data_IF_467666379427
#
_entry.id   IF_467666379427
#
_cell.length_a   1.000
_cell.length_b   1.000
_cell.length_c   1.000
_cell.angle_alpha   90.00
_cell.angle_beta   90.00
_cell.angle_gamma   90.00
#
_symmetry.space_group_name_H-M   'P 1'
#
loop_
_entity.id
_entity.type
_entity.pdbx_description
1 polymer ?
#
# COMPACT_ATOMS: atom_id res chain seq x y z
N UNK A 1 2.79 64.35 19.95
CA UNK A 1 2.66 63.93 18.11
C UNK A 1 3.48 62.39 19.14
N UNK A 2 2.46 61.36 18.99
CA UNK A 2 3.05 59.82 19.27
C UNK A 2 2.71 59.07 17.79
N UNK A 3 4.20 58.44 17.61
CA UNK A 3 4.30 57.98 16.30
C UNK A 3 3.51 56.30 16.51
N UNK A 4 2.47 56.35 16.02
CA UNK A 4 1.89 54.75 16.26
C UNK A 4 2.53 53.82 15.34
N UNK A 5 3.23 52.74 15.93
CA UNK A 5 4.08 51.70 15.17
C UNK A 5 2.66 50.88 14.30
N UNK A 6 2.68 50.66 13.28
CA UNK A 6 1.52 49.43 12.85
C UNK A 6 2.29 48.47 13.17
N UNK A 7 1.13 47.92 13.96
CA UNK A 7 1.13 46.80 14.93
C UNK A 7 0.61 45.33 13.46
N UNK A 8 1.66 44.84 13.13
CA UNK A 8 1.80 43.83 12.00
C UNK A 8 0.27 43.00 12.31
N UNK A 9 -0.69 42.96 11.74
CA UNK A 9 -1.72 42.16 11.16
C UNK A 9 -1.24 40.71 11.54
N UNK A 10 -1.91 40.30 12.79
CA UNK A 10 -1.55 39.18 13.66
C UNK A 10 -2.65 38.08 13.15
N UNK A 11 -2.31 37.40 12.32
CA UNK A 11 -2.80 36.27 11.21
C UNK A 11 -3.00 34.94 12.42
N UNK A 12 -4.70 35.05 12.09
CA UNK A 12 -5.46 33.62 13.12
C UNK A 12 -4.83 32.61 12.29
N UNK A 13 -4.65 31.52 12.69
CA UNK A 13 -4.36 30.01 12.39
C UNK A 13 -5.15 29.51 12.98
N UNK A 14 -5.59 28.71 11.93
CA UNK A 14 -5.88 27.61 12.14
C UNK A 14 -6.07 25.88 10.82
N UNK A 15 -6.30 25.07 11.97
CA UNK A 15 -5.46 23.64 11.58
C UNK A 15 -6.67 22.23 11.42
N UNK A 16 -6.71 21.50 10.13
CA UNK A 16 -7.28 20.82 9.90
C UNK A 16 -7.12 19.62 10.88
N UNK A 17 -8.40 18.58 11.51
CA UNK A 17 -8.27 17.77 11.54
C UNK A 17 -8.08 16.63 11.27
N UNK A 18 -7.72 15.45 11.80
CA UNK A 18 -7.40 14.43 11.28
C UNK A 18 -8.44 13.48 10.20
N UNK A 19 -8.29 13.20 8.99
CA UNK A 19 -9.39 12.70 8.39
C UNK A 19 -10.38 13.79 7.98
N UNK A 20 -10.37 14.86 8.10
CA UNK A 20 -11.46 16.01 7.77
C UNK A 20 -11.33 16.78 6.41
N UNK A 21 -12.32 16.55 5.61
CA UNK A 21 -12.88 17.09 4.30
C UNK A 21 -12.24 18.68 3.66
N UNK A 22 -12.01 18.83 2.67
CA UNK A 22 -12.04 20.20 2.32
C UNK A 22 -12.85 21.12 2.27
N UNK A 23 -14.25 20.60 2.15
CA UNK A 23 -15.47 20.94 3.10
C UNK A 23 -15.77 21.83 3.93
N UNK A 24 -15.58 20.84 4.99
CA UNK A 24 -15.49 20.59 6.25
C UNK A 24 -14.69 21.53 7.36
N UNK A 25 -12.99 21.47 6.09
CA UNK A 25 -12.12 22.88 6.59
C UNK A 25 -12.30 24.15 5.81
N UNK A 26 -13.34 24.22 5.00
CA UNK A 26 -14.00 25.75 4.37
C UNK A 26 -14.60 26.29 5.19
N UNK A 27 -15.57 25.45 5.13
CA UNK A 27 -16.53 26.07 6.83
C UNK A 27 -16.08 26.48 8.13
N UNK A 28 -15.05 25.57 8.51
CA UNK A 28 -14.46 26.30 9.54
C UNK A 28 -13.68 27.67 10.10
N UNK A 29 -12.80 27.59 8.39
CA UNK A 29 -11.92 29.00 8.15
C UNK A 29 -13.68 30.09 8.05
N UNK A 30 -14.52 30.13 7.11
CA UNK A 30 -15.37 30.80 7.18
C UNK A 30 -16.09 31.14 8.11
N UNK A 31 -16.17 30.34 8.98
CA UNK A 31 -16.87 30.33 10.67
C UNK A 31 -15.97 30.90 11.94
N UNK A 32 -15.17 30.93 11.51
CA UNK A 32 -13.64 31.73 12.28
C UNK A 32 -13.57 33.01 11.69
N UNK A 33 -13.71 33.72 9.91
CA UNK A 33 -13.69 34.96 9.92
C UNK A 33 -15.03 35.75 10.31
N UNK A 34 -16.06 35.13 10.13
CA UNK A 34 -17.40 35.68 10.97
C UNK A 34 -17.48 36.29 11.94
N UNK A 35 -16.59 35.27 12.83
CA UNK A 35 -16.54 36.02 14.15
C UNK A 35 -15.36 36.38 14.64
N UNK A 36 -14.46 37.16 13.00
CA UNK A 36 -13.00 38.21 13.61
C UNK A 36 -14.04 39.36 13.39
N UNK A 37 -14.26 40.00 14.49
CA UNK A 37 -14.51 41.57 15.04
C UNK A 37 -13.08 42.68 14.48
N UNK A 38 -12.14 42.18 14.45
CA UNK A 38 -11.03 43.17 13.84
C UNK A 38 -10.07 43.08 12.75
N UNK A 39 -11.08 42.53 12.00
CA UNK A 39 -10.39 42.58 10.42
C UNK A 39 -9.57 41.30 9.93
N UNK A 40 -8.98 40.66 11.03
CA UNK A 40 -7.91 40.05 10.87
C UNK A 40 -8.02 39.08 9.72
N UNK A 41 -7.03 38.68 8.93
CA UNK A 41 -7.15 37.55 8.03
C UNK A 41 -7.10 36.01 8.76
N UNK A 42 -7.82 35.38 8.41
CA UNK A 42 -7.89 33.60 8.17
C UNK A 42 -7.09 32.84 7.89
N UNK A 43 -6.01 31.82 8.49
CA UNK A 43 -5.23 31.55 7.39
C UNK A 43 -5.41 30.07 7.88
N UNK A 44 -5.75 28.99 7.08
CA UNK A 44 -5.52 27.75 7.44
C UNK A 44 -4.73 26.90 6.14
N UNK A 45 -4.01 26.11 6.57
CA UNK A 45 -3.21 24.71 5.94
C UNK A 45 -3.35 23.91 5.61
N UNK A 46 -4.11 23.25 4.83
CA UNK A 46 -4.76 22.08 4.17
C UNK A 46 -3.72 21.38 3.30
N UNK A 47 -3.71 20.11 3.69
CA UNK A 47 -2.78 19.28 2.82
C UNK A 47 -1.08 19.98 1.73
N UNK A 48 -0.78 20.88 2.95
CA UNK A 48 0.68 22.08 2.45
C UNK A 48 -0.05 22.98 1.69
N UNK A 49 -0.99 23.40 1.21
CA UNK A 49 -1.60 24.58 0.44
C UNK A 49 -1.78 25.89 1.77
N UNK A 50 -1.56 26.24 1.73
CA UNK A 50 -1.99 27.81 2.18
C UNK A 50 -3.14 28.58 1.73
N UNK A 51 -4.13 28.40 2.55
CA UNK A 51 -5.66 29.21 2.24
C UNK A 51 -5.66 30.18 3.14
N UNK A 52 -6.36 31.72 2.35
CA UNK A 52 -6.29 32.65 3.50
C UNK A 52 -7.69 33.37 3.02
N UNK A 53 -8.73 33.34 4.67
CA UNK A 53 -9.83 34.05 4.42
C UNK A 53 -9.66 35.36 4.66
N UNK A 54 -10.12 36.28 4.14
CA UNK A 54 -10.18 37.95 4.80
C UNK A 54 -11.81 37.60 5.39
N UNK A 55 -11.93 38.26 6.42
CA UNK A 55 -13.27 38.60 7.00
C UNK A 55 -13.97 39.83 6.55
N UNK A 56 -13.29 40.55 5.61
CA UNK A 56 -13.80 41.70 4.92
C UNK A 56 -14.80 41.62 3.37
N UNK A 57 -14.20 40.22 3.03
CA UNK A 57 -14.94 39.69 2.28
C UNK A 57 -15.52 38.57 1.80
N UNK A 58 -16.91 38.75 1.42
CA UNK A 58 -17.95 37.82 1.29
C UNK A 58 -16.96 36.79 0.38
N UNK A 59 -17.26 35.62 1.05
CA UNK A 59 -16.40 34.51 0.89
C UNK A 59 -17.54 33.12 1.12
N UNK A 60 -17.79 32.37 -0.36
CA UNK A 60 -18.41 31.24 0.28
C UNK A 60 -17.24 29.80 0.48
N UNK A 61 -17.53 28.51 0.86
CA UNK A 61 -17.28 27.46 0.77
C UNK A 61 -16.68 26.80 -0.71
N UNK A 62 -17.47 26.86 -1.29
CA UNK A 62 -16.98 26.68 -2.84
C UNK A 62 -15.97 27.59 -3.19
N UNK A 63 -15.96 28.98 -2.99
CA UNK A 63 -14.19 29.46 -3.58
C UNK A 63 -13.43 28.70 -2.86
N UNK A 64 -13.28 28.46 -1.67
CA UNK A 64 -12.07 27.92 -0.97
C UNK A 64 -12.01 26.82 -1.33
N UNK A 65 -12.69 25.66 -1.46
CA UNK A 65 -12.43 24.67 -1.91
C UNK A 65 -12.07 24.49 -3.39
N UNK A 66 -12.60 25.48 -4.51
CA UNK A 66 -11.83 25.48 -5.99
C UNK A 66 -10.71 26.24 -5.53
N UNK A 67 -10.54 26.88 -5.00
CA UNK A 67 -9.00 27.56 -4.27
C UNK A 67 -8.29 26.15 -4.41
N UNK A 68 -9.02 25.24 -3.62
CA UNK A 68 -7.83 24.55 -3.07
C UNK A 68 -7.31 23.70 -4.02
N UNK A 69 -8.40 23.02 -4.82
CA UNK A 69 -8.57 21.95 -6.17
C UNK A 69 -7.95 22.80 -7.18
N UNK A 70 -7.96 24.38 -7.13
CA UNK A 70 -6.72 24.84 -8.45
C UNK A 70 -5.23 24.63 -8.44
N UNK A 71 -4.75 24.95 -6.61
CA UNK A 71 -3.17 25.05 -6.26
C UNK A 71 -3.23 23.83 -5.87
N UNK A 72 -3.48 23.00 -5.24
CA UNK A 72 -3.29 21.32 -5.26
C UNK A 72 -2.79 20.79 -6.93
N UNK A 73 -4.10 21.15 -7.89
CA UNK A 73 -3.54 20.85 -9.13
C UNK A 73 -2.05 21.37 -9.69
N UNK A 74 -1.78 22.45 -9.28
CA UNK A 74 -0.96 23.33 -9.84
C UNK A 74 0.22 22.28 -8.88
N UNK A 75 0.41 22.54 -7.94
CA UNK A 75 1.53 22.08 -7.04
C UNK A 75 1.85 20.40 -7.46
N UNK A 76 0.77 19.42 -8.21
CA UNK A 76 0.83 18.34 -8.55
C UNK A 76 1.59 18.27 -10.09
N UNK A 77 1.51 18.96 -10.47
CA UNK A 77 1.91 19.32 -12.36
C UNK A 77 3.32 20.19 -11.76
N UNK A 78 3.63 21.28 -10.51
CA UNK A 78 4.89 21.04 -10.42
C UNK A 78 6.16 20.44 -10.25
N UNK A 79 5.25 19.41 -9.25
CA UNK A 79 6.27 18.43 -8.86
C UNK A 79 6.25 17.11 -10.06
N UNK A 80 5.13 17.10 -10.83
CA UNK A 80 5.30 15.91 -11.56
C UNK A 80 6.58 16.41 -13.00
N UNK A 81 6.85 17.40 -12.87
CA UNK A 81 7.34 18.16 -13.95
C UNK A 81 8.80 19.00 -13.39
N UNK A 82 8.72 18.41 -11.90
CA UNK A 82 10.46 18.74 -11.37
C UNK A 82 11.33 17.84 -11.38
N UNK A 83 12.61 18.12 -11.46
CA UNK A 83 13.68 16.90 -11.22
C UNK A 83 13.28 15.50 -10.73
N UNK A 84 13.09 15.88 -9.42
CA UNK A 84 12.13 14.66 -8.26
C UNK A 84 11.50 14.20 -8.87
N UNK A 85 10.38 14.33 -9.50
CA UNK A 85 9.12 13.53 -9.79
C UNK A 85 8.97 12.93 -11.04
N UNK A 86 10.18 13.35 -12.15
CA UNK A 86 10.75 12.79 -13.09
C UNK A 86 11.41 11.64 -12.88
N UNK A 87 12.81 11.72 -11.83
CA UNK A 87 13.48 10.73 -11.54
C UNK A 87 12.63 9.79 -10.73
N UNK A 88 11.11 9.98 -10.09
CA UNK A 88 10.53 8.90 -9.63
C UNK A 88 9.67 8.31 -10.63
N UNK A 89 8.97 9.06 -11.08
CA UNK A 89 8.42 8.42 -12.62
C UNK A 89 9.33 7.29 -13.56
N UNK A 90 10.55 7.80 -13.42
CA UNK A 90 11.36 6.95 -14.49
C UNK A 90 12.30 5.65 -13.07
N UNK A 91 12.30 6.23 -12.10
CA UNK A 91 12.32 4.73 -10.78
C UNK A 91 10.97 4.08 -11.04
N UNK A 92 9.92 4.40 -11.31
CA UNK A 92 8.60 3.74 -11.09
C UNK A 92 8.65 2.78 -12.26
N UNK A 93 8.79 3.47 -13.63
CA UNK A 93 8.97 2.94 -15.21
C UNK A 93 9.68 1.61 -15.06
N UNK A 94 10.77 1.93 -14.33
CA UNK A 94 11.65 0.91 -14.96
C UNK A 94 11.76 -0.26 -13.72
N UNK A 95 10.84 -0.09 -12.17
CA UNK A 95 10.60 -1.05 -11.65
C UNK A 95 9.37 -2.13 -11.95
N UNK A 96 8.33 -1.08 -12.49
CA UNK A 96 7.17 -1.97 -13.16
C UNK A 96 7.90 -3.31 -14.47
N UNK A 97 8.63 -2.10 -15.31
CA UNK A 97 9.67 -3.26 -16.35
C UNK A 97 10.34 -4.24 -15.91
N UNK A 98 10.81 -4.26 -14.70
CA UNK A 98 11.71 -5.38 -13.79
C UNK A 98 10.46 -6.44 -13.47
N UNK A 99 9.35 -5.66 -12.59
CA UNK A 99 8.35 -6.16 -12.00
C UNK A 99 8.09 -7.27 -13.43
N UNK A 100 7.14 -7.27 -13.81
CA UNK A 100 7.19 -7.54 -15.63
C UNK A 100 7.35 -8.73 -15.90
N UNK A 101 9.07 -8.35 -16.06
CA UNK A 101 10.12 -9.83 -16.66
C UNK A 101 9.78 -10.84 -15.50
N UNK A 102 10.19 -10.19 -14.03
CA UNK A 102 10.15 -11.26 -13.03
C UNK A 102 9.06 -12.32 -13.21
N UNK A 103 7.95 -11.45 -13.19
CA UNK A 103 6.47 -12.03 -13.18
C UNK A 103 6.37 -13.17 -14.17
N UNK A 104 6.69 -13.24 -15.72
CA UNK A 104 6.83 -13.67 -17.05
C UNK A 104 7.31 -14.81 -16.92
N UNK A 105 9.01 -14.37 -16.42
CA UNK A 105 9.83 -15.63 -16.14
C UNK A 105 9.11 -16.31 -15.24
N UNK A 106 8.75 -16.06 -13.81
CA UNK A 106 7.57 -17.24 -12.77
C UNK A 106 6.50 -17.83 -13.86
N UNK A 107 5.91 -17.66 -14.37
CA UNK A 107 4.99 -17.93 -15.37
C UNK A 107 5.57 -18.94 -16.49
N UNK A 108 6.68 -18.67 -16.62
CA UNK A 108 7.39 -20.10 -18.42
C UNK A 108 8.00 -20.94 -17.15
N UNK A 109 8.56 -20.39 -16.21
CA UNK A 109 9.35 -21.52 -14.76
C UNK A 109 7.77 -22.26 -14.52
N UNK A 110 6.58 -21.88 -14.24
CA UNK A 110 6.16 -22.61 -13.26
C UNK A 110 5.68 -23.74 -14.07
N UNK A 111 5.84 -23.99 -14.91
CA UNK A 111 5.07 -25.81 -15.86
C UNK A 111 6.67 -26.37 -15.55
N UNK A 112 7.93 -26.43 -14.93
CA UNK A 112 9.17 -27.36 -14.51
C UNK A 112 8.96 -27.06 -12.86
N UNK A 113 8.41 -26.47 -12.35
CA UNK A 113 8.02 -26.66 -11.01
C UNK A 113 8.12 -27.93 -10.23
N UNK A 114 9.12 -28.08 -9.54
CA UNK A 114 8.51 -29.25 -8.59
C UNK A 114 7.59 -29.65 -7.51
N UNK A 115 6.45 -29.61 -7.76
CA UNK A 115 5.19 -29.69 -6.95
C UNK A 115 5.54 -31.02 -5.71
N UNK A 116 6.28 -31.91 -5.85
CA UNK A 116 7.31 -32.51 -4.70
C UNK A 116 7.85 -32.12 -3.84
N UNK A 117 8.43 -30.77 -4.01
CA UNK A 117 9.56 -30.13 -3.12
C UNK A 117 8.33 -28.73 -2.66
N UNK A 118 8.25 -28.81 -1.26
CA UNK A 118 7.08 -27.46 -0.48
C UNK A 118 7.78 -26.35 -0.30
N UNK A 119 9.00 -26.93 -0.25
CA UNK A 119 9.90 -25.43 0.07
C UNK A 119 10.08 -24.57 -1.25
N UNK A 120 10.17 -24.92 -2.06
CA UNK A 120 10.28 -24.50 -4.03
C UNK A 120 9.36 -23.75 -3.94
N UNK A 121 8.05 -24.56 -4.00
CA UNK A 121 6.55 -24.63 -4.48
C UNK A 121 6.38 -22.99 -3.58
N UNK A 122 6.34 -23.06 -1.94
CA UNK A 122 6.37 -22.00 -1.25
C UNK A 122 7.06 -20.81 -2.07
N UNK A 123 8.16 -20.91 -2.25
CA UNK A 123 8.90 -19.70 -2.47
C UNK A 123 8.67 -19.36 -3.80
N UNK A 124 8.85 -20.06 -4.19
CA UNK A 124 7.77 -19.55 -6.31
C UNK A 124 6.31 -18.37 -5.84
N UNK A 125 5.64 -18.91 -5.06
CA UNK A 125 4.05 -18.35 -4.52
C UNK A 125 4.81 -17.45 -4.18
N UNK A 126 5.71 -17.32 -3.05
CA UNK A 126 5.43 -15.85 -2.52
C UNK A 126 6.55 -14.69 -3.55
N UNK A 127 7.25 -15.62 -4.38
CA UNK A 127 7.85 -14.43 -5.37
C UNK A 127 7.04 -13.84 -6.88
N UNK A 128 5.84 -15.02 -6.46
CA UNK A 128 4.94 -14.61 -7.79
C UNK A 128 4.03 -13.48 -7.00
N UNK A 129 3.68 -13.47 -6.05
CA UNK A 129 2.65 -12.77 -5.45
C UNK A 129 3.56 -11.63 -5.11
N UNK A 130 4.41 -11.12 -4.89
CA UNK A 130 5.36 -9.76 -4.59
C UNK A 130 5.38 -9.64 -6.17
N UNK A 131 6.08 -10.05 -7.15
CA UNK A 131 6.40 -9.61 -8.54
C UNK A 131 4.80 -9.07 -9.13
N UNK A 132 3.50 -9.92 -8.95
CA UNK A 132 2.13 -9.26 -9.30
C UNK A 132 1.46 -9.09 -8.59
N UNK A 133 1.52 -8.28 -7.34
CA UNK A 133 0.91 -7.65 -6.30
C UNK A 133 0.65 -6.13 -6.52
N UNK A 134 1.23 -5.67 -7.94
CA UNK A 134 0.88 -4.39 -8.35
C UNK A 134 -0.06 -4.29 -9.68
N UNK A 135 -1.21 -3.65 -9.31
CA UNK A 135 -2.12 -3.97 -10.85
C UNK A 135 -1.55 -3.28 -11.95
N UNK A 136 -0.66 -2.79 -12.14
CA UNK A 136 -0.31 -2.38 -13.77
C UNK A 136 0.79 -3.20 -14.03
N UNK A 137 0.66 -4.56 -13.34
CA UNK A 137 1.23 -5.70 -13.94
C UNK A 137 0.40 -6.62 -14.26
N UNK A 138 0.59 -7.00 -15.65
CA UNK A 138 -0.03 -8.04 -16.48
C UNK A 138 0.23 -9.53 -16.10
N UNK A 139 -0.54 -10.87 -15.88
CA UNK A 139 -0.49 -11.96 -15.46
C UNK A 139 -1.69 -12.95 -15.65
N UNK A 140 -1.08 -13.88 -16.36
CA UNK A 140 -2.55 -14.94 -16.31
C UNK A 140 -2.53 -16.02 -14.74
N UNK A 141 -3.17 -15.00 -13.81
CA UNK A 141 -3.70 -15.56 -12.65
C UNK A 141 -4.02 -16.74 -12.51
N UNK A 142 -5.22 -16.74 -13.38
CA UNK A 142 -6.45 -18.13 -14.13
C UNK A 142 -5.04 -19.65 -13.89
N UNK A 143 -4.43 -19.32 -14.94
CA UNK A 143 -3.58 -20.55 -15.34
C UNK A 143 -2.77 -20.71 -13.85
N UNK A 144 -2.11 -19.68 -12.88
CA UNK A 144 -1.64 -20.30 -11.97
C UNK A 144 -1.81 -21.12 -10.77
N UNK A 145 -3.84 -20.72 -10.78
CA UNK A 145 -4.15 -21.77 -9.33
C UNK A 145 -4.85 -22.40 -10.25
N UNK A 146 -4.93 -22.46 -11.50
CA UNK A 146 -5.21 -23.93 -11.79
C UNK A 146 -4.04 -24.97 -12.25
N UNK A 147 -3.02 -24.54 -12.73
CA UNK A 147 -1.65 -25.62 -13.00
C UNK A 147 -1.13 -25.79 -11.17
N UNK A 148 -1.51 -25.49 -9.97
CA UNK A 148 -1.50 -25.25 -8.71
C UNK A 148 -2.72 -26.30 -8.33
N UNK A 149 -4.02 -25.89 -8.45
CA UNK A 149 -4.73 -26.56 -8.17
C UNK A 149 -4.83 -28.51 -8.61
N UNK A 150 -4.12 -28.67 -10.21
CA UNK A 150 -3.90 -29.50 -10.50
C UNK A 150 -2.94 -30.82 -9.93
N UNK A 151 -2.12 -30.01 -9.43
CA UNK A 151 -1.06 -30.47 -8.21
C UNK A 151 -1.82 -30.94 -7.03
N UNK A 152 -3.05 -30.81 -6.40
CA UNK A 152 -3.59 -30.69 -4.99
C UNK A 152 -3.16 -29.67 -4.05
N UNK A 153 -2.78 -28.22 -4.80
CA UNK A 153 -2.50 -27.30 -3.60
C UNK A 153 -3.94 -26.17 -4.50
N UNK A 154 -4.98 -26.46 -3.67
CA UNK A 154 -6.59 -25.67 -3.87
C UNK A 154 -6.38 -24.54 -3.23
N UNK A 155 -7.20 -23.92 -3.33
CA UNK A 155 -8.08 -22.20 -2.71
C UNK A 155 -8.52 -23.42 -1.46
N UNK A 156 -8.23 -22.56 0.14
CA UNK A 156 -9.18 -23.17 0.94
C UNK A 156 -8.91 -24.72 1.70
N UNK A 157 -7.59 -25.35 0.78
CA UNK A 157 -7.38 -26.52 1.24
C UNK A 157 -6.83 -26.46 2.86
N UNK A 158 -6.78 -27.87 3.66
CA UNK A 158 -6.51 -28.12 4.86
C UNK A 158 -6.89 -26.97 5.54
N UNK A 159 -8.07 -26.32 5.90
CA UNK A 159 -8.91 -25.44 6.52
C UNK A 159 -9.43 -25.69 7.67
N UNK A 160 -9.57 -25.17 9.01
CA UNK A 160 -10.07 -25.61 10.14
C UNK A 160 -9.95 -27.03 10.87
N UNK A 161 -10.72 -27.45 11.19
CA UNK A 161 -10.37 -29.10 11.86
C UNK A 161 -9.22 -30.37 10.63
N UNK A 162 -9.12 -29.92 9.61
CA UNK A 162 -8.51 -30.64 8.95
C UNK A 162 -6.95 -29.79 8.51
N UNK A 163 -6.39 -29.18 9.41
CA UNK A 163 -5.32 -28.63 10.05
C UNK A 163 -4.82 -29.75 10.71
N UNK A 164 -3.61 -30.05 10.26
CA UNK A 164 -2.25 -30.94 11.01
C UNK A 164 -1.27 -30.27 10.76
N UNK A 165 -0.82 -29.45 12.08
CA UNK A 165 0.23 -28.70 12.07
C UNK A 165 1.62 -29.90 12.28
N UNK A 166 1.62 -30.66 12.43
CA UNK A 166 2.71 -31.39 12.06
C UNK A 166 2.67 -32.62 10.72
N UNK A 167 2.06 -32.49 9.91
CA UNK A 167 2.30 -32.84 8.61
C UNK A 167 2.95 -31.49 7.73
N UNK A 168 4.03 -31.99 7.42
CA UNK A 168 4.65 -31.00 6.47
C UNK A 168 3.79 -31.03 5.34
N UNK A 169 3.87 -32.09 4.93
CA UNK A 169 2.40 -31.58 3.39
C UNK A 169 1.28 -30.66 3.81
N UNK A 170 0.68 -30.92 4.78
CA UNK A 170 -0.53 -30.81 5.35
C UNK A 170 -0.83 -28.82 5.01
N UNK A 171 0.65 -28.55 6.30
CA UNK A 171 0.94 -27.15 6.25
C UNK A 171 1.55 -26.66 4.81
N UNK A 172 1.82 -27.32 4.15
CA UNK A 172 2.37 -26.90 2.72
C UNK A 172 0.96 -26.11 1.79
N UNK A 173 -0.02 -27.27 1.86
CA UNK A 173 -1.02 -26.86 1.32
C UNK A 173 -1.94 -25.81 1.40
N UNK A 174 -2.06 -26.15 3.17
CA UNK A 174 -2.45 -24.72 3.68
C UNK A 174 -2.02 -23.24 3.28
N UNK A 175 -0.74 -23.60 3.48
CA UNK A 175 -0.35 -22.00 3.53
C UNK A 175 -0.35 -21.56 1.83
N UNK A 176 0.04 -22.59 0.88
CA UNK A 176 -0.06 -22.24 -0.75
C UNK A 176 -1.61 -22.27 -0.89
N UNK A 177 -2.84 -22.60 -0.05
CA UNK A 177 -4.04 -22.03 -0.30
C UNK A 177 -4.53 -20.64 0.45
N UNK A 178 -3.59 -20.14 1.00
CA UNK A 178 -3.60 -18.89 1.70
C UNK A 178 -3.51 -17.78 0.67
N UNK A 179 -2.11 -18.19 0.31
CA UNK A 179 -1.73 -17.31 -0.79
C UNK A 179 -2.00 -17.44 -2.60
N UNK A 180 -2.74 -18.59 -2.67
CA UNK A 180 -3.60 -18.55 -4.04
C UNK A 180 -4.90 -17.65 -4.08
N UNK A 181 -5.42 -17.87 -2.59
CA UNK A 181 -6.92 -17.17 -2.42
C UNK A 181 -6.31 -15.68 -2.35
N UNK A 182 -5.08 -15.31 -2.04
CA UNK A 182 -4.92 -13.77 -1.94
C UNK A 182 -4.46 -13.34 -3.80
N UNK A 183 -4.05 -14.25 -4.40
CA UNK A 183 -3.79 -14.32 -5.67
C UNK A 183 -4.74 -14.01 -6.52
N UNK A 184 -5.81 -14.42 -6.01
CA UNK A 184 -7.01 -14.56 -7.00
C UNK A 184 -7.92 -12.88 -6.58
N UNK A 185 -7.61 -12.29 -5.71
CA UNK A 185 -8.86 -11.71 -4.91
C UNK A 185 -8.40 -10.07 -5.36
N UNK A 186 -7.06 -9.84 -5.99
CA UNK A 186 -6.14 -8.90 -6.77
C UNK A 186 -6.34 -7.57 -5.71
N UNK A 187 -5.36 -7.34 -5.16
CA UNK A 187 -5.62 -5.83 -4.79
C UNK A 187 -5.73 -5.56 -2.86
N UNK A 188 -5.16 -6.84 -2.09
CA UNK A 188 -4.66 -6.60 -1.16
C UNK A 188 -3.30 -7.17 0.10
N UNK A 189 -2.93 -6.54 -0.15
CA UNK A 189 -1.48 -6.93 1.21
C UNK A 189 -1.52 -7.86 2.15
N UNK A 190 -1.20 -9.11 1.95
CA UNK A 190 -1.19 -10.05 2.85
C UNK A 190 0.15 -10.39 3.45
N UNK A 191 0.36 -9.54 4.38
CA UNK A 191 1.73 -9.62 4.52
C UNK A 191 2.29 -10.95 5.32
N UNK A 192 0.99 -11.61 5.46
CA UNK A 192 1.01 -13.00 6.35
C UNK A 192 1.88 -14.08 5.53
N UNK A 193 1.62 -14.02 4.22
CA UNK A 193 2.65 -15.53 3.26
C UNK A 193 3.75 -15.33 3.48
N UNK A 194 4.65 -14.30 3.65
CA UNK A 194 6.35 -14.68 4.07
C UNK A 194 6.69 -14.86 5.23
N UNK A 195 5.46 -14.58 6.33
CA UNK A 195 5.63 -14.88 7.56
C UNK A 195 5.70 -16.46 7.67
N UNK A 196 4.56 -16.83 7.40
CA UNK A 196 3.80 -18.33 7.20
C UNK A 196 4.65 -19.17 6.90
N UNK A 197 5.39 -18.94 5.56
CA UNK A 197 6.71 -20.06 4.90
C UNK A 197 7.90 -19.36 5.66
N UNK A 198 7.90 -18.84 6.52
CA UNK A 198 8.89 -18.51 7.50
C UNK A 198 8.72 -19.55 8.95
N UNK A 199 7.99 -19.22 8.92
CA UNK A 199 7.61 -19.91 10.39
C UNK A 199 7.39 -21.78 9.41
N UNK A 200 7.02 -21.76 8.75
CA UNK A 200 7.17 -23.37 8.00
C UNK A 200 8.49 -23.73 7.85
N UNK A 201 9.26 -23.04 7.74
CA UNK A 201 11.09 -23.41 7.22
C UNK A 201 11.51 -23.44 8.59
N UNK A 202 11.33 -22.85 9.39
CA UNK A 202 11.88 -23.13 11.11
C UNK A 202 11.50 -24.30 11.25
N UNK A 203 10.06 -24.73 11.36
CA UNK A 203 9.52 -25.65 11.79
C UNK A 203 10.24 -26.99 11.17
N UNK A 204 10.31 -27.29 9.60
CA UNK A 204 10.81 -28.31 8.60
C UNK A 204 11.45 -28.20 7.63
N UNK A 205 12.18 -27.10 8.25
CA UNK A 205 13.42 -27.22 7.01
C UNK A 205 14.52 -27.70 6.96
N UNK A 206 15.55 -28.06 5.98
CA UNK A 206 16.62 -29.38 5.97
C UNK A 206 17.31 -29.16 7.19
N UNK A 207 17.77 -27.95 7.77
CA UNK A 207 18.50 -27.98 8.38
C UNK A 207 17.75 -28.73 10.49
N UNK A 208 16.57 -28.02 10.24
CA UNK A 208 15.89 -29.08 11.75
C UNK A 208 15.61 -30.31 11.42
N UNK A 209 15.47 -30.94 10.53
CA UNK A 209 15.59 -32.36 10.03
C UNK A 209 17.34 -33.26 10.13
N UNK A 210 18.05 -32.38 9.71
CA UNK A 210 19.45 -33.11 10.24
C UNK A 210 19.95 -33.10 11.61
N UNK A 211 19.01 -31.86 12.16
CA UNK A 211 19.29 -31.90 13.57
C UNK A 211 18.94 -32.68 14.71
N UNK A 212 17.00 -33.11 14.01
CA UNK A 212 16.48 -34.53 14.43
C UNK A 212 17.08 -35.69 14.19
N UNK A 213 17.68 -35.99 12.97
CA UNK A 213 18.69 -36.88 12.81
C UNK A 213 19.60 -37.18 13.75
N UNK A 214 20.44 -36.48 13.64
CA UNK A 214 21.62 -36.26 14.49
C UNK A 214 21.42 -36.44 16.14
N UNK A 215 19.89 -36.14 16.37
CA UNK A 215 19.72 -36.49 17.92
C UNK A 215 18.79 -37.85 18.11
N UNK A 216 18.59 -38.47 16.98
CA UNK A 216 18.17 -40.17 17.19
C UNK A 216 19.24 -40.99 16.45
N UNK A 217 20.09 -40.56 16.40
CA UNK A 217 21.73 -41.07 16.51
C UNK A 217 22.14 -41.31 17.36
N UNK A 218 22.45 -40.56 18.26
CA UNK A 218 22.90 -40.22 19.74
C UNK A 218 22.27 -41.14 21.06
#
# INVERSE_FOLDING_TARGET
MSIGIPTGEVEKIIKPLGGESIYDFAHQLIAAANKESEGRKIIGVFNGVKIIVDPTEEIYSDNIVNFYLKEAKKGREEYKNSPEGIQKEKEYRKNLEFMQKKTNKLIEDLNNLNFSDYELILEWLCDFENASNNTNIFCDREKVISVFKEHGFDIDANLGENIDEENAENIAKFIAGQILNGISKCGKIRPISSILVKNRKQKFGKHNQKIEELKKNL
#
